data_IF_225720794343
#
_entry.id   IF_225720794343
#
_cell.length_a   1.000
_cell.length_b   1.000
_cell.length_c   1.000
_cell.angle_alpha   90.00
_cell.angle_beta   90.00
_cell.angle_gamma   90.00
#
_symmetry.space_group_name_H-M   'P 1'
#
loop_
_entity.id
_entity.type
_entity.pdbx_description
1 polymer ?
#
# COMPACT_ATOMS: atom_id res chain seq x y z
N UNK A 1 12.08 -16.20 5.15
CA UNK A 1 10.24 -16.53 5.22
C UNK A 1 10.30 -17.62 6.28
N UNK A 2 11.10 -18.41 5.95
CA UNK A 2 10.51 -19.67 6.86
C UNK A 2 11.10 -19.26 8.54
N UNK A 3 12.18 -18.66 8.77
CA UNK A 3 12.95 -18.07 10.12
C UNK A 3 12.27 -17.18 10.50
N UNK A 4 11.86 -15.95 9.68
CA UNK A 4 11.09 -14.60 10.25
C UNK A 4 9.81 -15.33 10.86
N UNK A 5 8.88 -15.76 10.10
CA UNK A 5 7.72 -16.91 9.86
C UNK A 5 7.88 -17.47 11.45
N UNK A 6 8.52 -18.15 11.67
CA UNK A 6 8.93 -19.63 12.28
C UNK A 6 8.63 -18.70 13.93
N UNK A 7 9.71 -17.45 13.59
CA UNK A 7 9.86 -16.81 15.42
C UNK A 7 8.83 -15.94 15.71
N UNK A 8 7.80 -15.56 14.21
CA UNK A 8 6.68 -14.78 14.62
C UNK A 8 5.27 -15.88 14.67
N UNK A 9 5.38 -17.21 14.14
CA UNK A 9 4.56 -17.84 14.48
C UNK A 9 4.87 -18.58 15.68
N UNK A 10 5.79 -18.13 16.51
CA UNK A 10 6.34 -19.56 17.92
C UNK A 10 5.67 -18.37 19.13
N UNK A 11 5.19 -17.29 18.76
CA UNK A 11 5.02 -16.63 20.14
C UNK A 11 3.05 -16.49 19.85
N UNK A 12 2.62 -17.38 21.06
CA UNK A 12 1.25 -17.74 21.26
C UNK A 12 0.35 -16.91 21.13
N UNK A 13 0.90 -15.13 22.00
CA UNK A 13 0.09 -14.12 21.83
C UNK A 13 -0.74 -13.33 20.83
N UNK A 14 -0.38 -14.33 19.51
CA UNK A 14 -0.56 -13.74 18.28
C UNK A 14 -1.14 -14.05 16.89
N UNK A 15 -2.54 -14.56 18.08
CA UNK A 15 -3.39 -15.59 17.08
C UNK A 15 -4.08 -15.25 16.00
N UNK A 16 -4.54 -14.17 16.19
CA UNK A 16 -5.10 -13.29 14.93
C UNK A 16 -4.50 -14.01 13.30
N UNK A 17 -2.77 -13.07 13.30
CA UNK A 17 -1.86 -13.36 12.54
C UNK A 17 -1.74 -14.56 12.40
N UNK A 18 -1.22 -15.79 13.26
CA UNK A 18 -0.97 -16.93 12.96
C UNK A 18 -1.99 -17.56 12.21
N UNK A 19 -3.53 -17.39 12.13
CA UNK A 19 -4.42 -17.89 11.79
C UNK A 19 -4.52 -17.45 10.34
N UNK A 20 -4.02 -15.98 10.35
CA UNK A 20 -3.98 -15.34 8.44
C UNK A 20 -2.70 -16.66 7.52
N UNK A 21 -1.53 -16.08 8.60
CA UNK A 21 -0.39 -17.03 7.74
C UNK A 21 -0.42 -18.58 7.58
N UNK A 22 -1.15 -19.13 9.16
CA UNK A 22 -1.80 -20.69 9.11
C UNK A 22 -2.54 -20.91 7.56
N UNK A 23 -3.84 -20.10 7.45
CA UNK A 23 -4.39 -20.85 6.77
C UNK A 23 -4.11 -20.43 5.27
N UNK A 24 -2.99 -19.45 5.15
CA UNK A 24 -2.08 -19.46 3.82
C UNK A 24 -1.30 -20.58 3.14
N UNK A 25 -0.98 -21.32 4.42
CA UNK A 25 -0.02 -22.67 4.13
C UNK A 25 -0.63 -23.85 3.76
N UNK A 26 -1.98 -23.56 3.79
CA UNK A 26 -2.79 -24.98 4.19
C UNK A 26 -3.74 -24.61 2.51
N UNK A 27 -3.92 -23.49 2.08
CA UNK A 27 -4.39 -23.32 0.94
C UNK A 27 -3.32 -23.61 -0.41
N UNK A 28 -3.68 -24.95 -1.07
CA UNK A 28 -3.22 -24.73 -2.16
C UNK A 28 -3.38 -24.09 -3.42
N UNK A 29 -2.69 -22.74 -3.17
CA UNK A 29 -2.89 -21.83 -4.55
C UNK A 29 -2.74 -22.56 -5.78
N UNK A 30 -3.54 -22.50 -6.77
CA UNK A 30 -3.08 -23.03 -8.10
C UNK A 30 -2.25 -21.96 -8.43
N UNK A 31 -1.09 -21.96 -8.60
CA UNK A 31 -0.15 -21.23 -9.56
C UNK A 31 -1.24 -21.16 -10.99
N UNK A 32 -2.01 -19.59 -10.62
CA UNK A 32 -1.93 -19.01 -12.24
C UNK A 32 -0.53 -18.66 -12.23
N UNK A 33 -0.03 -18.52 -13.56
CA UNK A 33 1.41 -17.82 -13.45
C UNK A 33 1.17 -16.32 -14.00
N UNK A 34 1.23 -16.03 -12.58
CA UNK A 34 1.32 -14.52 -12.49
C UNK A 34 2.55 -14.07 -13.03
N UNK A 35 2.52 -13.28 -13.94
CA UNK A 35 3.95 -12.65 -14.87
C UNK A 35 4.25 -11.77 -13.20
N UNK A 36 5.36 -11.87 -12.83
CA UNK A 36 6.07 -11.48 -11.45
C UNK A 36 5.80 -9.77 -11.41
N UNK A 37 4.34 -9.41 -10.47
CA UNK A 37 4.69 -8.14 -10.08
C UNK A 37 6.28 -7.50 -10.33
N UNK A 38 6.21 -6.04 -10.75
CA UNK A 38 7.46 -5.01 -10.59
C UNK A 38 7.35 -4.97 -9.51
N UNK A 39 8.97 -4.84 -9.00
CA UNK A 39 9.20 -4.52 -7.59
C UNK A 39 9.93 -3.38 -7.99
N UNK A 40 9.95 -2.41 -6.37
CA UNK A 40 10.78 -0.92 -6.44
C UNK A 40 12.40 -0.82 -7.09
N UNK A 41 12.76 -2.01 -6.99
CA UNK A 41 14.21 -2.59 -7.37
C UNK A 41 14.22 -2.99 -8.91
N UNK A 42 12.80 -3.12 -9.61
CA UNK A 42 12.62 -3.20 -11.42
C UNK A 42 12.16 -1.92 -12.04
N UNK A 43 11.73 -1.20 -11.14
CA UNK A 43 11.30 0.19 -11.58
C UNK A 43 12.89 1.24 -12.27
N UNK A 44 12.61 1.90 -13.10
CA UNK A 44 13.92 2.83 -13.98
C UNK A 44 13.01 4.14 -13.97
N UNK A 45 12.22 4.40 -13.39
CA UNK A 45 11.74 6.09 -13.41
C UNK A 45 11.33 6.37 -11.54
N UNK A 46 11.43 7.70 -11.61
CA UNK A 46 11.04 7.59 -10.08
C UNK A 46 10.43 9.13 -10.57
N UNK A 47 8.72 9.11 -9.61
CA UNK A 47 8.50 10.47 -9.94
C UNK A 47 7.83 10.82 -8.48
N UNK A 48 8.32 11.88 -8.03
CA UNK A 48 7.87 13.01 -7.15
C UNK A 48 6.70 13.98 -7.18
N UNK A 49 5.58 14.12 -5.97
CA UNK A 49 5.00 15.27 -6.48
C UNK A 49 5.53 16.45 -6.14
N UNK A 50 5.39 17.76 -6.85
CA UNK A 50 5.63 19.13 -6.77
C UNK A 50 5.28 19.43 -5.46
N UNK A 51 4.51 18.67 -4.81
CA UNK A 51 3.90 19.49 -3.18
C UNK A 51 4.68 19.35 -2.36
N UNK A 52 5.62 18.35 -2.16
CA UNK A 52 6.99 18.41 -1.26
C UNK A 52 7.91 19.39 -1.60
N UNK A 53 7.98 20.04 -2.25
CA UNK A 53 8.69 21.91 -2.52
C UNK A 53 7.90 22.86 -1.81
N UNK A 54 6.10 22.19 -1.48
CA UNK A 54 5.59 23.45 -0.84
C UNK A 54 6.28 24.07 0.63
N UNK A 55 6.40 25.43 0.56
CA UNK A 55 7.06 25.65 1.79
C UNK A 55 6.34 25.89 3.16
N UNK A 56 4.98 25.99 2.85
CA UNK A 56 3.43 25.86 4.14
C UNK A 56 3.58 24.25 4.21
N UNK A 57 2.80 23.47 3.79
CA UNK A 57 2.64 22.08 3.85
C UNK A 57 3.78 21.19 3.30
N UNK A 58 4.38 21.50 2.63
CA UNK A 58 5.52 20.67 2.39
C UNK A 58 6.67 20.12 2.97
N UNK A 59 7.55 19.47 2.80
CA UNK A 59 8.96 19.15 2.94
C UNK A 59 10.10 19.55 1.95
N UNK A 60 10.81 20.59 2.23
CA UNK A 60 11.77 21.55 0.61
C UNK A 60 13.04 21.26 0.88
N UNK A 61 13.18 20.74 2.38
CA UNK A 61 14.65 20.31 2.43
C UNK A 61 14.99 18.68 2.23
N UNK A 62 14.07 17.66 2.97
CA UNK A 62 13.65 16.70 2.11
C UNK A 62 12.91 16.11 0.79
N UNK A 63 12.54 17.15 0.10
CA UNK A 63 12.66 17.26 -1.48
C UNK A 63 14.05 17.11 -2.27
N UNK A 64 15.01 18.23 -1.77
CA UNK A 64 15.68 18.54 -2.27
C UNK A 64 16.84 17.41 -1.94
N UNK A 65 17.13 17.11 -0.72
CA UNK A 65 17.76 15.77 -0.69
C UNK A 65 18.10 14.82 -0.72
N UNK A 66 16.30 14.51 -1.25
CA UNK A 66 16.02 13.01 -1.97
C UNK A 66 16.22 13.12 -3.48
N UNK A 67 15.99 14.17 -3.82
CA UNK A 67 16.71 14.61 -5.38
C UNK A 67 17.67 14.21 -5.72
N UNK A 68 18.95 15.40 -4.80
CA UNK A 68 20.44 14.81 -4.58
C UNK A 68 20.81 13.17 -4.53
N UNK A 69 19.94 12.75 -3.71
CA UNK A 69 20.35 11.43 -3.35
C UNK A 69 19.92 10.26 -4.58
N UNK A 70 18.98 10.66 -5.89
CA UNK A 70 18.61 9.86 -6.64
C UNK A 70 19.62 10.11 -8.04
N UNK A 71 19.72 11.29 -8.00
CA UNK A 71 20.84 12.11 -9.15
C UNK A 71 22.31 11.52 -8.96
N UNK A 72 22.76 11.52 -7.37
CA UNK A 72 23.65 10.62 -7.40
C UNK A 72 24.15 9.00 -7.81
N UNK A 73 22.87 8.34 -7.21
CA UNK A 73 22.40 7.17 -7.94
C UNK A 73 22.42 7.14 -9.65
N UNK A 74 22.31 7.43 -10.01
CA UNK A 74 22.14 8.13 -11.83
C UNK A 74 20.72 8.50 -12.30
N UNK A 75 19.78 8.65 -11.55
CA UNK A 75 18.03 8.62 -11.39
C UNK A 75 18.22 9.65 -10.96
N UNK A 76 17.05 10.20 -12.83
CA UNK A 76 16.67 11.42 -12.63
C UNK A 76 15.30 11.48 -12.39
N UNK A 77 14.65 12.09 -10.99
CA UNK A 77 13.37 11.76 -11.11
C UNK A 77 12.49 12.97 -11.64
N UNK A 78 11.42 12.49 -11.90
CA UNK A 78 10.00 13.52 -12.79
C UNK A 78 9.24 13.45 -11.80
N UNK A 79 9.04 14.88 -12.04
CA UNK A 79 7.33 15.55 -11.78
C UNK A 79 6.14 15.31 -11.72
N UNK A 80 5.61 14.37 -10.52
CA UNK A 80 4.11 14.48 -11.14
C UNK A 80 3.14 15.91 -11.66
N UNK A 81 2.40 15.65 -12.75
CA UNK A 81 1.28 17.01 -12.91
C UNK A 81 0.25 16.55 -12.44
N UNK A 82 -0.68 17.74 -12.16
CA UNK A 82 -2.49 17.37 -11.55
C UNK A 82 -2.75 16.94 -10.23
N UNK A 83 -1.46 16.94 -9.46
CA UNK A 83 -1.24 16.64 -8.07
C UNK A 83 -1.93 17.28 -7.57
N UNK A 84 -2.35 16.83 -5.79
CA UNK A 84 -2.85 17.83 -4.64
C UNK A 84 -2.43 17.39 -3.83
N UNK A 85 -1.54 16.58 -3.63
CA UNK A 85 -1.09 16.19 -2.37
C UNK A 85 0.40 14.88 -2.74
N UNK A 86 1.09 14.92 -1.42
CA UNK A 86 2.54 14.46 -1.56
C UNK A 86 2.67 13.07 -1.45
N UNK A 87 1.56 12.58 -0.88
CA UNK A 87 1.67 10.76 -0.79
C UNK A 87 1.21 10.10 -2.17
N UNK A 88 2.36 10.43 -3.20
CA UNK A 88 2.29 9.93 -4.63
C UNK A 88 1.64 8.26 -4.71
N UNK A 89 2.08 7.50 -3.60
CA UNK A 89 2.15 5.81 -3.38
C UNK A 89 0.50 5.92 -3.21
N UNK A 90 -0.46 6.63 -2.48
CA UNK A 90 -1.46 5.95 -2.44
C UNK A 90 -2.66 5.96 -3.61
N UNK A 91 -2.39 7.29 -4.57
CA UNK A 91 -3.17 7.66 -5.45
C UNK A 91 -2.78 7.13 -6.82
N UNK A 92 -1.68 7.06 -6.98
CA UNK A 92 -0.95 5.97 -7.91
C UNK A 92 -1.36 5.32 -8.72
N UNK A 93 -0.96 4.81 -10.33
CA UNK A 93 -1.68 3.37 -10.42
C UNK A 93 -0.78 2.14 -10.13
N UNK A 94 -1.38 0.88 -9.90
CA UNK A 94 -0.58 0.01 -9.70
C UNK A 94 0.19 -0.32 -11.23
N UNK A 95 1.72 -0.58 -11.15
CA UNK A 95 2.17 -1.47 -12.22
C UNK A 95 2.08 -3.15 -11.71
N UNK A 96 1.51 -3.50 -12.80
CA UNK A 96 0.94 -4.91 -12.86
C UNK A 96 2.09 -6.30 -13.24
N UNK A 97 2.44 -5.06 -14.17
CA UNK A 97 3.73 -5.81 -15.53
C UNK A 97 4.31 -4.93 -15.99
N UNK A 98 5.27 -5.02 -17.06
CA UNK A 98 6.72 -4.04 -17.39
C UNK A 98 5.53 -3.18 -18.08
N UNK A 99 4.48 -3.76 -18.55
CA UNK A 99 3.61 -2.38 -19.57
C UNK A 99 2.38 -2.66 -19.04
N UNK A 100 1.75 -3.47 -18.27
CA UNK A 100 0.54 -3.35 -17.39
C UNK A 100 0.10 -2.38 -16.34
N UNK A 101 -0.41 -1.16 -16.51
CA UNK A 101 -1.21 -0.39 -15.05
C UNK A 101 -2.21 -0.59 -14.90
N UNK A 102 -3.04 -0.77 -13.44
CA UNK A 102 -4.41 -0.77 -13.03
C UNK A 102 -4.45 0.64 -11.86
N UNK A 103 -5.62 1.42 -12.92
CA UNK A 103 -6.05 2.51 -11.91
C UNK A 103 -6.92 1.96 -11.37
N UNK A 104 -7.07 2.07 -9.93
CA UNK A 104 -8.20 2.15 -9.06
C UNK A 104 -8.78 3.35 -8.76
N UNK A 105 -9.74 3.36 -7.45
CA UNK A 105 -10.90 4.06 -7.15
C UNK A 105 -9.51 4.92 -5.59
N UNK A 106 -9.22 5.87 -5.64
CA UNK A 106 -8.72 6.57 -4.41
C UNK A 106 -9.50 7.11 -3.85
N UNK A 107 -10.36 6.84 -3.26
CA UNK A 107 -11.25 7.35 -2.51
C UNK A 107 -11.08 6.90 -1.01
N UNK A 108 -10.11 7.23 0.05
CA UNK A 108 -9.92 6.94 1.50
C UNK A 108 -10.85 7.40 2.39
N UNK A 109 -11.17 7.05 3.49
CA UNK A 109 -11.99 7.27 4.51
C UNK A 109 -11.56 8.48 5.42
N UNK A 110 -10.66 8.40 5.17
CA UNK A 110 -9.53 9.26 6.53
C UNK A 110 -9.45 10.78 6.14
N UNK A 111 -9.45 10.88 4.50
CA UNK A 111 -9.45 12.02 4.13
C UNK A 111 -11.18 12.90 3.86
N UNK A 112 -11.86 11.48 3.37
CA UNK A 112 -13.60 12.08 3.17
C UNK A 112 -14.71 11.91 4.71
N UNK A 113 -14.01 11.37 5.17
CA UNK A 113 -14.66 11.51 6.84
C UNK A 113 -13.76 12.64 7.39
N UNK A 114 -12.87 12.85 7.47
CA UNK A 114 -11.66 14.08 8.36
C UNK A 114 -13.19 15.59 8.87
N UNK A 115 -13.06 15.66 9.88
CA UNK A 115 -13.71 16.77 10.49
C UNK A 115 -13.32 18.07 9.74
N UNK A 116 -11.63 18.11 8.98
CA UNK A 116 -11.39 18.85 8.64
C UNK A 116 -11.34 19.21 7.44
N UNK A 117 -12.68 19.50 6.27
CA UNK A 117 -12.65 19.54 5.10
C UNK A 117 -11.72 19.67 3.69
N UNK A 118 -10.76 20.81 4.43
CA UNK A 118 -9.64 21.17 3.70
C UNK A 118 -8.65 19.13 3.15
N UNK A 119 -8.82 18.70 3.92
CA UNK A 119 -8.19 16.99 4.18
C UNK A 119 -9.01 16.51 2.66
N UNK A 120 -9.93 16.43 2.33
CA UNK A 120 -11.27 16.08 1.53
C UNK A 120 -10.50 16.73 0.03
N UNK A 121 -10.13 18.47 0.18
CA UNK A 121 -9.46 18.90 -1.25
C UNK A 121 -8.10 18.15 -1.97
N UNK A 122 -7.38 17.49 -0.26
CA UNK A 122 -6.19 17.08 -0.96
C UNK A 122 -5.98 15.64 -1.50
N UNK A 123 -7.28 15.60 -2.10
CA UNK A 123 -7.37 14.11 -2.61
C UNK A 123 -6.95 14.11 -3.92
N UNK A 124 -6.00 13.01 -4.60
CA UNK A 124 -6.05 13.83 -6.24
C UNK A 124 -6.30 12.56 -7.07
N UNK A 125 -6.96 13.08 -8.36
CA UNK A 125 -7.98 11.69 -8.99
C UNK A 125 -6.27 11.32 -10.06
N UNK A 126 -6.27 10.20 -9.49
CA UNK A 126 -5.39 9.19 -10.24
C UNK A 126 -5.60 9.60 -11.94
N UNK A 127 -6.56 9.45 -12.49
CA UNK A 127 -7.02 10.26 -13.89
C UNK A 127 -6.47 10.97 -14.39
N UNK A 128 -6.28 12.17 -13.40
CA UNK A 128 -6.18 13.45 -14.26
C UNK A 128 -4.21 13.31 -14.48
N UNK A 129 -3.23 12.69 -13.22
CA UNK A 129 -2.05 12.67 -13.10
C UNK A 129 -1.98 11.53 -14.13
N UNK A 130 -2.21 10.84 -14.56
CA UNK A 130 -2.00 9.52 -15.68
C UNK A 130 -2.56 10.36 -16.77
N UNK A 131 -3.00 11.72 -17.35
CA UNK A 131 -3.39 11.92 -18.16
C UNK A 131 -2.22 12.74 -18.87
N UNK A 132 -2.03 13.43 -17.59
CA UNK A 132 -0.40 14.26 -17.40
C UNK A 132 0.90 13.75 -17.66
N UNK A 133 0.94 12.54 -17.39
CA UNK A 133 2.04 11.44 -17.84
C UNK A 133 1.71 11.12 -19.25
N UNK A 134 0.31 10.90 -20.11
CA UNK A 134 0.31 10.24 -21.32
C UNK A 134 0.72 8.35 -20.86
N UNK A 135 0.36 7.91 -19.46
CA UNK A 135 -0.03 6.80 -19.13
C UNK A 135 -1.56 5.94 -19.47
N UNK A 136 -1.10 5.16 -19.91
CA UNK A 136 -2.53 4.17 -20.32
C UNK A 136 -2.60 3.41 -19.31
N UNK A 137 -3.73 3.26 -18.96
CA UNK A 137 -4.00 2.18 -17.70
C UNK A 137 -5.69 1.50 -17.97
N UNK A 138 -5.53 -0.27 -17.56
CA UNK A 138 -6.82 -0.33 -17.01
C UNK A 138 -7.62 0.33 -16.16
N UNK A 139 -8.64 0.17 -16.22
CA UNK A 139 -9.52 0.47 -14.67
C UNK A 139 -10.05 -0.24 -14.16
N UNK A 140 -10.27 -0.15 -12.94
CA UNK A 140 -10.93 -0.86 -11.85
C UNK A 140 -11.37 -0.05 -11.26
N UNK A 141 -13.21 -0.63 -10.32
CA UNK A 141 -13.63 -0.09 -9.43
C UNK A 141 -13.64 -0.40 -8.23
N UNK A 142 -12.87 -0.74 -7.93
CA UNK A 142 -12.03 -1.45 -6.26
C UNK A 142 -11.48 0.18 -5.92
N UNK A 143 -12.30 0.61 -4.52
CA UNK A 143 -11.57 1.76 -4.26
C UNK A 143 -10.48 0.80 -3.19
N UNK A 144 -9.35 1.08 -3.29
CA UNK A 144 -7.88 1.01 -2.66
C UNK A 144 -6.98 2.80 -2.58
N UNK A 145 -6.09 1.76 -1.82
CA UNK A 145 -5.69 2.71 -0.95
C UNK A 145 -4.32 2.86 -1.79
N UNK A 146 -3.08 3.04 -2.31
CA UNK A 146 -1.80 2.46 -2.90
C UNK A 146 -0.97 2.40 -1.62
N UNK A 147 -1.28 2.69 -0.32
CA UNK A 147 -0.28 2.78 0.62
C UNK A 147 -0.57 1.03 1.08
N UNK A 148 -2.09 0.56 1.13
CA UNK A 148 -2.03 -0.61 1.29
C UNK A 148 -2.28 -1.68 0.49
N UNK A 149 -1.23 -1.73 -0.39
CA UNK A 149 -0.88 -2.11 -1.14
C UNK A 149 0.64 -2.71 -0.91
N UNK A 150 1.73 -3.38 -1.15
CA UNK A 150 2.88 -4.00 -1.25
C UNK A 150 3.08 -5.38 -1.40
N UNK A 151 3.68 -4.84 -2.67
CA UNK A 151 3.92 -6.19 -3.57
C UNK A 151 5.20 -6.93 -2.88
N UNK A 152 4.58 -8.55 -2.84
CA UNK A 152 5.77 -9.50 -1.67
C UNK A 152 5.53 -10.91 -2.93
N UNK A 153 6.72 -10.97 -3.50
CA UNK A 153 7.12 -12.13 -4.84
C UNK A 153 5.84 -12.07 -5.87
N UNK A 154 5.35 -13.01 -5.82
CA UNK A 154 4.09 -13.01 -6.84
C UNK A 154 2.54 -12.57 -6.11
N UNK A 155 2.92 -12.10 -4.44
CA UNK A 155 1.65 -11.84 -3.75
C UNK A 155 1.48 -10.38 -3.81
N UNK A 156 0.34 -10.17 -3.43
CA UNK A 156 0.29 -8.17 -2.58
C UNK A 156 -0.25 -8.57 -1.60
N UNK A 157 0.00 -8.17 -0.51
CA UNK A 157 -0.38 -8.19 0.98
C UNK A 157 -1.30 -6.82 1.12
N UNK A 158 -2.27 -6.80 1.71
CA UNK A 158 -3.01 -6.07 1.89
C UNK A 158 -3.65 -6.10 3.73
N UNK A 159 -3.78 -4.98 4.08
CA UNK A 159 -4.83 -4.77 5.69
C UNK A 159 -6.14 -5.49 5.01
N UNK A 160 -7.50 -5.87 5.56
CA UNK A 160 -8.64 -6.57 5.86
C UNK A 160 -9.49 -4.41 5.79
N UNK A 161 -9.02 -3.73 5.94
CA UNK A 161 -9.73 -2.17 5.80
C UNK A 161 -9.91 -2.44 4.56
N UNK A 162 -9.24 -3.15 3.02
CA UNK A 162 -9.83 -2.79 1.61
C UNK A 162 -11.19 -3.20 1.68
N UNK A 163 -12.17 -4.32 2.34
CA UNK A 163 -13.34 -4.46 2.76
C UNK A 163 -14.27 -3.51 2.98
N UNK A 164 -13.93 -3.27 4.07
CA UNK A 164 -14.41 -2.20 4.58
C UNK A 164 -14.83 -0.82 3.71
N UNK A 165 -13.56 -0.57 3.27
CA UNK A 165 -13.75 0.68 2.34
C UNK A 165 -14.25 0.60 1.03
N UNK A 166 -14.71 -0.84 0.69
CA UNK A 166 -15.78 -1.06 -0.42
C UNK A 166 -16.76 -1.72 -0.20
N UNK A 167 -17.32 -1.25 0.84
CA UNK A 167 -18.87 -1.68 1.75
C UNK A 167 -19.24 -3.18 1.61
N UNK A 168 -17.92 -3.86 2.12
CA UNK A 168 -17.79 -5.28 2.18
C UNK A 168 -17.57 -5.93 3.90
N UNK A 169 -17.68 -7.02 4.35
CA UNK A 169 -17.39 -7.48 5.57
C UNK A 169 -16.41 -8.33 5.03
N UNK A 170 -15.58 -7.98 6.42
CA UNK A 170 -14.06 -8.70 6.14
C UNK A 170 -14.15 -10.18 6.45
N UNK A 171 -13.22 -10.55 5.69
CA UNK A 171 -13.55 -11.90 4.78
C UNK A 171 -14.40 -12.79 3.94
N UNK A 172 -14.85 -11.35 3.22
CA UNK A 172 -15.48 -11.75 1.93
C UNK A 172 -15.01 -12.63 1.10
N UNK A 173 -14.62 -13.45 0.92
CA UNK A 173 -14.03 -14.20 -0.02
C UNK A 173 -14.65 -14.28 -1.04
N UNK A 174 -15.46 -13.89 -1.79
CA UNK A 174 -16.10 -13.20 -2.98
C UNK A 174 -15.59 -11.95 -3.49
N UNK A 175 -15.17 -11.03 -2.62
CA UNK A 175 -14.52 -9.97 -2.49
C UNK A 175 -13.29 -10.22 -3.13
N UNK A 176 -12.64 -11.13 -2.06
CA UNK A 176 -11.25 -11.30 -1.95
C UNK A 176 -11.19 -12.06 -3.58
N UNK A 177 -11.41 -12.79 -3.81
CA UNK A 177 -11.51 -13.33 -5.21
C UNK A 177 -11.66 -12.09 -6.57
N UNK A 178 -12.51 -11.24 -6.37
CA UNK A 178 -12.39 -10.05 -7.03
C UNK A 178 -11.30 -9.09 -7.03
N UNK A 179 -10.35 -8.57 -6.03
CA UNK A 179 -9.88 -8.20 -5.70
C UNK A 179 -7.97 -9.19 -6.67
N UNK A 180 -8.17 -10.21 -6.20
CA UNK A 180 -7.13 -11.18 -6.86
C UNK A 180 -7.60 -10.72 -8.18
N UNK A 181 -8.65 -11.07 -8.93
CA UNK A 181 -8.96 -10.79 -10.55
C UNK A 181 -8.24 -10.07 -10.91
N UNK A 182 -8.93 -8.83 -10.59
CA UNK A 182 -8.50 -7.68 -10.70
C UNK A 182 -6.91 -6.99 -10.60
N UNK A 183 -6.28 -7.42 -9.32
CA UNK A 183 -4.86 -7.28 -9.29
C UNK A 183 -4.08 -8.27 -10.41
N UNK A 184 -4.48 -9.47 -10.46
CA UNK A 184 -3.83 -10.33 -11.57
C UNK A 184 -3.24 -11.20 -10.26
N UNK A 185 -2.84 -11.27 -9.36
CA UNK A 185 -2.11 -11.79 -8.17
C UNK A 185 -2.97 -11.90 -7.36
N UNK A 186 -2.59 -13.27 -6.39
CA UNK A 186 -3.31 -13.69 -5.12
C UNK A 186 -3.12 -12.32 -3.63
N UNK A 187 -4.02 -12.23 -3.14
CA UNK A 187 -3.67 -11.50 -2.26
C UNK A 187 -3.94 -12.29 -0.88
N UNK A 188 -2.76 -11.45 0.15
CA UNK A 188 -2.62 -11.92 1.54
C UNK A 188 -2.88 -10.69 2.04
N UNK A 189 -4.15 -11.37 3.34
CA UNK A 189 -4.90 -9.85 3.82
C UNK A 189 -4.35 -10.12 5.39
N UNK A 190 -3.40 -9.28 5.87
CA UNK A 190 -3.59 -9.25 7.51
C UNK A 190 -4.59 -8.26 7.90
N UNK A 191 -4.85 -9.00 9.51
CA UNK A 191 -6.05 -8.27 10.23
C UNK A 191 -5.19 -6.77 10.29
N UNK A 192 -6.30 -5.54 10.60
CA UNK A 192 -6.01 -4.36 10.94
C UNK A 192 -7.23 -3.75 12.39
N UNK A 193 -6.68 -2.98 12.98
CA UNK A 193 -7.59 -2.54 13.75
C UNK A 193 -7.30 -1.24 14.35
N UNK A 194 -7.99 -0.28 14.15
CA UNK A 194 -7.81 1.24 14.68
C UNK A 194 -8.16 1.23 16.30
N UNK A 195 -7.14 1.55 16.49
CA UNK A 195 -7.36 2.06 17.79
C UNK A 195 -7.29 3.26 18.46
N UNK A 196 -8.15 3.48 19.53
CA UNK A 196 -8.75 4.88 19.93
C UNK A 196 -9.39 5.58 19.09
N UNK A 197 -9.74 7.06 18.38
CA UNK A 197 -10.53 8.12 18.06
C UNK A 197 -10.16 8.33 16.61
N UNK A 198 -10.73 8.32 15.61
CA UNK A 198 -10.22 8.42 14.39
C UNK A 198 -9.64 9.69 13.67
N UNK A 199 -10.29 10.96 14.64
CA UNK A 199 -9.81 12.23 14.65
C UNK A 199 -9.02 12.32 15.58
N UNK A 200 -8.29 11.25 16.33
CA UNK A 200 -7.08 11.85 17.34
C UNK A 200 -5.51 11.49 16.76
N UNK A 201 -4.78 12.12 16.76
CA UNK A 201 -3.61 12.44 16.27
C UNK A 201 -2.70 11.08 16.07
N UNK A 202 -2.58 10.30 17.08
CA UNK A 202 -1.79 9.38 17.25
C UNK A 202 -2.66 8.16 16.75
N UNK A 203 -3.67 8.19 15.83
CA UNK A 203 -4.29 6.74 15.90
C UNK A 203 -4.21 6.46 14.54
N UNK A 204 -3.65 5.07 14.10
CA UNK A 204 -3.52 4.60 12.71
C UNK A 204 -5.11 4.69 12.40
N UNK A 205 -5.05 5.33 11.44
CA UNK A 205 -6.68 5.57 10.41
C UNK A 205 -6.56 5.29 9.17
N UNK A 206 -5.23 5.32 8.82
CA UNK A 206 -4.64 4.68 7.46
C UNK A 206 -5.31 3.38 7.13
N UNK A 207 -4.07 2.52 7.94
CA UNK A 207 -4.32 0.82 8.09
C UNK A 207 -3.73 0.49 6.94
N UNK A 208 -2.74 1.15 6.42
CA UNK A 208 -1.90 0.58 5.10
C UNK A 208 -1.14 -0.28 5.27
N UNK A 209 -0.75 -1.07 4.78
CA UNK A 209 0.29 -2.56 4.88
C UNK A 209 1.14 -2.14 4.57
N UNK A 210 2.01 -1.12 3.95
CA UNK A 210 3.62 -0.50 3.50
C UNK A 210 3.75 -0.14 5.22
N UNK A 211 3.26 0.17 6.04
CA UNK A 211 3.04 0.83 7.24
C UNK A 211 3.69 -0.59 8.27
N UNK A 212 3.59 -1.63 7.72
CA UNK A 212 3.82 -3.17 8.56
C UNK A 212 4.53 -3.89 8.41
N UNK A 213 4.50 -3.44 6.73
CA UNK A 213 5.60 -4.76 6.02
C UNK A 213 6.33 -4.41 4.54
N UNK A 214 7.48 -4.82 4.54
CA UNK A 214 8.28 -4.57 3.33
C UNK A 214 8.84 -5.67 2.81
N UNK A 215 8.54 -6.21 1.21
CA UNK A 215 9.42 -7.41 0.56
C UNK A 215 10.96 -7.14 0.52
N UNK A 216 11.48 -7.80 0.57
CA UNK A 216 13.29 -7.29 0.64
C UNK A 216 13.83 -7.82 -0.44
N UNK A 217 13.17 -8.83 -1.25
CA UNK A 217 13.81 -9.61 -2.55
C UNK A 217 13.66 -10.92 -1.57
N UNK A 218 13.42 -11.98 -2.44
CA UNK A 218 13.76 -13.23 -2.36
C UNK A 218 12.81 -13.89 -1.65
N UNK A 219 13.07 -14.78 -0.18
CA UNK A 219 12.21 -14.97 0.50
C UNK A 219 12.19 -14.09 2.09
N UNK A 220 12.45 -13.08 1.84
CA UNK A 220 12.84 -12.17 2.90
C UNK A 220 11.51 -10.89 3.09
N UNK A 221 11.05 -10.87 4.08
CA UNK A 221 10.19 -9.29 4.38
C UNK A 221 10.92 -8.63 6.06
N UNK A 222 10.36 -7.28 5.70
CA UNK A 222 10.42 -6.57 7.02
C UNK A 222 9.10 -6.52 7.74
N UNK A 223 9.40 -6.70 8.72
CA UNK A 223 7.98 -6.31 9.85
C UNK A 223 8.26 -5.19 10.70
N UNK A 224 7.29 -4.58 10.79
CA UNK A 224 7.27 -3.51 12.02
C UNK A 224 7.10 -4.20 13.48
N UNK A 225 7.96 -4.12 14.39
CA UNK A 225 8.13 -4.73 15.77
C UNK A 225 7.49 -3.62 16.87
N UNK A 226 6.53 -3.66 16.76
CA UNK A 226 5.51 -2.15 17.88
C UNK A 226 5.82 -3.08 19.25
N UNK A 227 6.14 -4.31 19.67
CA UNK A 227 5.85 -5.00 20.62
C UNK A 227 6.85 -4.12 21.64
N UNK A 228 7.82 -3.55 21.78
CA UNK A 228 8.33 -3.01 22.65
C UNK A 228 7.59 -1.26 23.22
N UNK A 229 6.84 -0.66 22.34
CA UNK A 229 6.28 0.68 22.62
C UNK A 229 5.33 0.33 22.63
N UNK A 230 4.42 -0.69 22.06
CA UNK A 230 2.84 -0.57 22.34
C UNK A 230 2.56 -2.30 22.44
N UNK A 231 3.20 -3.18 23.89
CA UNK A 231 2.77 -4.54 23.75
C UNK A 231 1.41 -4.89 23.60
N UNK A 232 0.79 -4.22 23.89
CA UNK A 232 -0.92 -4.48 23.79
C UNK A 232 -1.57 -4.48 22.52
N UNK A 233 -0.55 -3.62 21.51
CA UNK A 233 -1.02 -3.64 20.17
C UNK A 233 0.15 -5.19 19.30
N UNK A 234 1.07 -5.59 19.91
CA UNK A 234 1.81 -6.67 19.64
C UNK A 234 1.45 -8.22 20.36
N UNK A 235 0.27 -7.94 20.90
CA UNK A 235 -0.62 -9.42 21.57
C UNK A 235 -1.58 -9.29 20.32
#
# INVERSE_FOLDING_TARGET
VDYILGEYLSHPDRTELHEAFSSFKDKRYRYVRCDQLLHDSETNEVYLSPWLKDKKDGHPEFYQRLTDLLKNCGIEPKELKCTRDYWARDYMPVQLSENEFLKYQYYPDYLMKSKNPEDAETRTECANVLRGMGISCRSTKLIIDGGNMVPCGPYVVMTDKVFTENGKEKGDEMFKAELESELGHPVIIIPWKMHGDFNARDTDKYGHSDGFVKWCGGNSILMGNHGDQYPEEAA
#
